data_IF_472900099955
#
_entry.id   IF_472900099955
#
_cell.length_a   1.000
_cell.length_b   1.000
_cell.length_c   1.000
_cell.angle_alpha   90.00
_cell.angle_beta   90.00
_cell.angle_gamma   90.00
#
_symmetry.space_group_name_H-M   'P 1'
#
loop_
_entity.id
_entity.type
_entity.pdbx_description
1 polymer ?
#
# COMPACT_ATOMS: atom_id res chain seq x y z
N UNK A 1 -30.92 41.42 -44.55
CA UNK A 1 -30.95 39.86 -44.84
C UNK A 1 -30.08 39.48 -45.04
N UNK A 2 -28.78 38.37 -44.39
CA UNK A 2 -27.89 37.77 -44.94
C UNK A 2 -27.24 37.18 -43.43
N UNK A 3 -26.94 35.48 -43.91
CA UNK A 3 -27.52 34.79 -42.52
C UNK A 3 -26.47 34.68 -41.79
N UNK A 4 -26.82 34.21 -40.86
CA UNK A 4 -25.94 34.09 -39.24
C UNK A 4 -25.16 32.67 -39.57
N UNK A 5 -23.64 32.74 -39.37
CA UNK A 5 -22.99 31.36 -39.26
C UNK A 5 -22.95 31.24 -37.91
N UNK A 6 -23.36 30.18 -37.11
CA UNK A 6 -23.16 29.32 -36.01
C UNK A 6 -22.65 28.47 -36.10
N UNK A 7 -20.57 29.02 -35.46
CA UNK A 7 -19.93 27.92 -35.43
C UNK A 7 -20.02 27.49 -34.10
N UNK A 8 -20.43 25.76 -34.10
CA UNK A 8 -20.16 24.96 -33.19
C UNK A 8 -19.01 24.65 -32.75
N UNK A 9 -18.45 24.97 -31.93
CA UNK A 9 -17.09 24.26 -31.40
C UNK A 9 -17.46 23.04 -30.14
N UNK A 10 -17.39 21.72 -31.01
CA UNK A 10 -17.45 20.87 -30.25
C UNK A 10 -16.24 20.49 -28.75
N UNK A 11 -16.74 21.14 -27.83
CA UNK A 11 -15.66 20.93 -26.76
C UNK A 11 -16.00 19.27 -26.48
N UNK A 12 -15.29 18.44 -26.78
CA UNK A 12 -14.93 17.70 -26.74
C UNK A 12 -14.23 17.11 -25.02
N UNK A 13 -15.26 16.39 -24.28
CA UNK A 13 -15.16 16.35 -22.86
C UNK A 13 -13.45 15.25 -23.02
N UNK A 14 -12.58 16.00 -22.70
CA UNK A 14 -11.63 14.87 -21.37
C UNK A 14 -12.34 14.23 -20.36
N UNK A 15 -13.36 13.06 -20.75
CA UNK A 15 -13.47 12.63 -19.31
C UNK A 15 -11.57 11.90 -19.11
N UNK A 16 -11.41 12.10 -17.94
CA UNK A 16 -10.10 12.06 -16.99
C UNK A 16 -9.76 10.58 -16.89
N UNK A 17 -9.27 9.98 -16.96
CA UNK A 17 -8.59 8.50 -16.55
C UNK A 17 -8.36 8.93 -15.41
N UNK A 18 -9.56 8.90 -14.35
CA UNK A 18 -9.29 8.70 -13.11
C UNK A 18 -8.74 7.25 -12.51
N UNK A 19 -7.49 7.04 -12.58
CA UNK A 19 -6.67 6.13 -11.91
C UNK A 19 -7.51 6.02 -10.29
N UNK A 20 -8.38 5.45 -10.77
CA UNK A 20 -9.07 5.41 -9.22
C UNK A 20 -7.79 4.44 -8.27
N UNK A 21 -7.33 4.41 -7.70
CA UNK A 21 -6.27 3.65 -6.32
C UNK A 21 -7.52 3.19 -6.11
N UNK A 22 -7.56 1.58 -5.51
CA UNK A 22 -8.22 0.67 -4.86
C UNK A 22 -8.96 1.08 -4.18
N UNK A 23 -10.15 1.11 -3.79
CA UNK A 23 -10.91 1.85 -2.10
C UNK A 23 -10.56 0.49 -1.56
N UNK A 24 -10.33 0.91 -0.11
CA UNK A 24 -9.70 0.19 0.97
C UNK A 24 -10.72 -0.92 1.32
N UNK A 25 -10.31 -2.30 0.68
CA UNK A 25 -11.92 -3.46 1.69
C UNK A 25 -12.00 -3.02 2.86
N UNK A 26 -11.17 -2.36 3.75
CA UNK A 26 -11.20 -2.64 5.12
C UNK A 26 -11.29 -1.21 5.73
N UNK A 27 -12.17 -0.14 6.38
CA UNK A 27 -11.85 0.91 7.03
C UNK A 27 -10.13 0.94 7.99
N UNK A 28 -9.40 1.49 7.22
CA UNK A 28 -8.16 1.86 7.62
C UNK A 28 -7.64 3.00 8.52
N UNK A 29 -8.77 3.87 8.79
CA UNK A 29 -8.66 5.45 9.28
C UNK A 29 -8.21 5.09 10.96
N UNK A 30 -8.78 4.05 11.68
CA UNK A 30 -8.37 4.24 12.80
C UNK A 30 -7.15 3.74 13.10
N UNK A 31 -6.59 3.20 12.44
CA UNK A 31 -4.79 3.00 12.53
C UNK A 31 -3.70 3.87 12.54
N UNK A 32 -2.92 3.65 13.14
CA UNK A 32 -1.39 4.84 13.54
C UNK A 32 -1.19 5.27 11.95
N UNK A 33 -0.71 6.40 11.89
CA UNK A 33 -0.08 7.14 11.14
C UNK A 33 1.28 7.43 11.36
N UNK A 34 2.08 6.61 10.24
CA UNK A 34 3.49 6.94 10.67
C UNK A 34 4.39 7.62 9.29
N UNK A 35 4.83 8.59 9.64
CA UNK A 35 5.66 9.59 8.62
C UNK A 35 6.94 10.32 8.41
N UNK A 36 7.76 9.63 7.69
CA UNK A 36 9.30 10.06 7.58
C UNK A 36 9.77 9.61 6.48
N UNK A 37 10.84 10.37 6.13
CA UNK A 37 12.22 9.88 5.03
C UNK A 37 12.83 8.76 4.58
N UNK A 38 12.50 8.37 3.35
CA UNK A 38 12.99 6.72 3.20
C UNK A 38 14.38 7.06 3.14
N UNK A 39 15.84 6.45 3.81
CA UNK A 39 17.00 6.16 3.52
C UNK A 39 17.30 5.09 2.82
N UNK A 40 16.42 4.15 2.70
CA UNK A 40 17.10 2.24 2.43
C UNK A 40 15.60 2.42 1.79
N UNK A 41 15.80 0.86 0.77
CA UNK A 41 14.58 0.13 0.52
C UNK A 41 15.80 -1.12 0.70
N UNK A 42 14.36 -2.05 1.19
CA UNK A 42 14.40 -3.45 1.55
C UNK A 42 13.91 -4.09 0.42
N UNK A 43 13.74 -5.73 0.84
CA UNK A 43 13.14 -6.59 -0.05
C UNK A 43 11.76 -6.39 0.40
N UNK A 44 11.61 -6.25 1.36
CA UNK A 44 10.39 -6.60 2.38
C UNK A 44 9.33 -5.31 2.73
N UNK A 45 10.24 -3.81 2.24
CA UNK A 45 9.86 -2.42 2.85
C UNK A 45 10.70 -1.43 2.76
N UNK A 46 10.77 -0.61 3.83
CA UNK A 46 11.78 0.51 3.37
C UNK A 46 12.35 0.95 5.03
N UNK A 47 13.55 1.52 5.30
CA UNK A 47 13.81 1.92 6.48
C UNK A 47 13.91 3.34 6.25
N UNK A 48 13.45 3.94 7.25
CA UNK A 48 13.36 5.58 7.67
C UNK A 48 14.79 6.36 8.64
N UNK A 49 14.67 7.48 8.03
CA UNK A 49 15.59 7.80 8.61
C UNK A 49 15.95 7.87 9.98
N UNK A 50 15.01 7.90 10.90
CA UNK A 50 15.03 7.86 12.32
C UNK A 50 14.93 6.43 12.84
N UNK A 51 15.49 5.33 11.82
CA UNK A 51 15.74 3.66 12.56
C UNK A 51 14.46 3.13 12.19
N UNK A 52 13.27 3.78 11.95
CA UNK A 52 12.24 2.90 11.52
C UNK A 52 11.55 2.19 10.56
N UNK A 53 11.46 0.90 11.03
CA UNK A 53 12.00 0.03 9.44
C UNK A 53 10.39 -0.21 9.01
N UNK A 54 9.57 0.24 7.66
CA UNK A 54 8.18 0.19 7.66
C UNK A 54 8.40 -1.15 6.52
N UNK A 55 7.21 -2.54 7.16
CA UNK A 55 7.03 -3.64 6.22
C UNK A 55 6.11 -3.22 5.34
N UNK A 56 6.16 -3.41 4.11
CA UNK A 56 5.22 -2.85 2.89
C UNK A 56 4.60 -3.85 1.97
N UNK A 57 3.52 -4.29 1.65
CA UNK A 57 3.28 -5.24 1.17
C UNK A 57 3.80 -4.95 -0.91
N UNK A 58 4.30 -5.90 -1.18
CA UNK A 58 4.48 -6.14 -2.48
C UNK A 58 3.82 -5.08 -3.37
N UNK A 59 2.59 -5.00 -3.66
CA UNK A 59 2.12 -4.09 -4.44
C UNK A 59 2.24 -2.52 -3.84
N UNK A 60 2.83 -2.51 -3.00
CA UNK A 60 3.08 -0.94 -2.63
C UNK A 60 4.13 -0.28 -2.53
N UNK A 61 4.98 -1.41 -2.98
CA UNK A 61 6.90 -1.21 -2.55
C UNK A 61 6.71 -0.14 -4.28
N UNK A 62 5.83 -0.24 -5.48
CA UNK A 62 6.80 0.27 -6.54
C UNK A 62 6.20 1.82 -6.10
N UNK A 63 5.90 2.31 -5.56
CA UNK A 63 5.40 3.63 -5.13
C UNK A 63 5.83 4.33 -4.25
N UNK A 64 7.09 3.76 -3.39
CA UNK A 64 8.42 4.26 -2.75
C UNK A 64 9.37 4.32 -3.56
N UNK A 65 10.03 5.52 -2.91
CA UNK A 65 11.74 6.10 -3.62
C UNK A 65 12.71 6.30 -2.61
N UNK A 66 13.53 6.06 -3.04
CA UNK A 66 14.70 6.62 -1.87
C UNK A 66 14.26 8.52 -1.55
N UNK A 67 14.92 8.67 -0.86
CA UNK A 67 14.79 10.40 -0.15
C UNK A 67 13.70 11.13 -0.30
N UNK A 68 12.82 9.90 -0.12
CA UNK A 68 11.11 10.84 -0.20
C UNK A 68 10.33 10.34 1.23
N UNK A 69 9.82 11.18 1.34
CA UNK A 69 8.68 11.37 2.46
C UNK A 69 7.83 10.77 2.43
N UNK A 70 7.37 9.34 3.44
CA UNK A 70 6.58 8.45 3.14
C UNK A 70 5.47 8.79 4.18
N UNK A 71 4.54 8.25 3.54
CA UNK A 71 3.04 8.14 4.85
C UNK A 71 2.22 7.25 4.95
N UNK A 72 2.24 6.04 5.64
CA UNK A 72 1.71 4.82 6.04
C UNK A 72 0.57 5.35 7.14
N UNK A 73 -0.30 4.00 6.95
CA UNK A 73 -0.82 3.44 8.19
C UNK A 73 -0.93 2.64 8.53
N UNK A 74 -0.69 2.10 9.62
CA UNK A 74 -0.29 0.55 10.00
C UNK A 74 0.00 0.31 11.41
N UNK A 75 0.00 -1.30 11.60
CA UNK A 75 0.02 -1.23 12.97
C UNK A 75 1.56 -1.07 13.36
N UNK A 76 1.68 -0.44 14.74
CA UNK A 76 3.18 -0.11 15.12
C UNK A 76 3.53 -1.70 15.95
N UNK A 77 4.68 -1.66 15.89
CA UNK A 77 5.25 -3.01 16.46
C UNK A 77 5.39 -2.67 18.06
N UNK A 78 4.70 -3.81 19.29
CA UNK A 78 5.22 -3.29 20.56
C UNK A 78 6.73 -2.89 21.12
N UNK A 79 7.70 -3.76 20.73
CA UNK A 79 9.00 -4.02 20.65
C UNK A 79 10.16 -3.29 19.96
N UNK A 80 10.22 -3.20 18.96
CA UNK A 80 11.05 -2.67 18.00
C UNK A 80 9.97 -1.70 16.92
N UNK A 81 11.31 -0.94 16.17
CA UNK A 81 10.73 0.34 15.59
C UNK A 81 10.08 0.10 14.69
N UNK A 82 9.02 -0.85 14.31
CA UNK A 82 8.58 -1.67 12.93
C UNK A 82 7.47 -1.23 13.04
N UNK A 83 6.86 -1.24 11.32
CA UNK A 83 5.49 -0.66 10.89
C UNK A 83 4.86 -1.63 10.40
N UNK A 84 3.60 -2.08 10.65
CA UNK A 84 3.13 -3.14 9.42
C UNK A 84 2.34 -1.71 8.63
N UNK A 85 3.03 -1.52 7.50
CA UNK A 85 2.12 -1.00 6.51
C UNK A 85 0.66 -1.32 6.02
N UNK A 86 -0.57 -1.17 5.95
CA UNK A 86 -1.53 -1.83 5.37
C UNK A 86 -2.10 -0.58 4.70
N UNK A 87 -2.08 0.49 4.59
CA UNK A 87 -1.85 1.71 3.34
C UNK A 87 -0.97 2.94 3.26
N UNK A 88 -0.59 3.20 2.39
CA UNK A 88 0.11 4.27 1.59
C UNK A 88 -0.55 5.76 1.12
N UNK A 89 -0.32 6.53 1.83
CA UNK A 89 -1.24 8.05 1.38
C UNK A 89 -0.39 8.87 0.49
N UNK A 90 -1.16 8.94 -0.09
CA UNK A 90 -0.23 9.92 -1.45
C UNK A 90 -1.12 10.83 -1.46
N UNK A 91 -0.78 11.89 -2.69
CA UNK A 91 -1.95 13.45 -2.80
C UNK A 91 -2.81 13.04 -3.98
N UNK A 92 -2.79 11.40 -4.18
CA UNK A 92 -4.24 11.48 -5.53
C UNK A 92 -5.48 10.74 -4.05
N UNK A 93 -5.03 10.49 -2.99
CA UNK A 93 -5.66 9.43 -1.67
C UNK A 93 -4.45 8.32 -1.36
N UNK A 94 -5.58 7.25 -0.83
CA UNK A 94 -5.05 6.40 -0.05
C UNK A 94 -4.73 4.92 -1.23
N UNK A 95 -3.63 4.52 -0.88
CA UNK A 95 -3.34 2.94 -1.64
C UNK A 95 -3.64 2.44 -0.75
N UNK A 96 -4.50 1.46 -1.15
CA UNK A 96 -4.42 -0.13 -0.14
C UNK A 96 -3.54 -1.23 -0.77
N UNK A 97 -3.38 -2.44 -0.08
CA UNK A 97 -2.81 -4.07 -1.13
C UNK A 97 -3.66 -4.13 -1.61
N UNK A 98 -3.06 -5.02 -2.82
CA UNK A 98 -3.71 -6.06 -3.61
C UNK A 98 -4.29 -6.83 -2.75
N UNK A 99 -5.50 -7.44 -2.81
CA UNK A 99 -5.98 -9.17 -2.00
C UNK A 99 -4.84 -10.16 -2.43
N UNK A 100 -4.03 -9.58 -3.56
CA UNK A 100 -3.18 -10.97 -3.93
C UNK A 100 -1.69 -10.81 -2.40
N UNK A 101 -1.47 -9.72 -2.15
CA UNK A 101 -0.73 -9.53 -1.12
C UNK A 101 -0.98 -10.45 0.23
N UNK A 102 -2.08 -10.55 0.68
CA UNK A 102 -2.54 -11.62 1.68
C UNK A 102 -2.50 -12.91 1.19
N UNK A 103 -1.09 -13.26 1.87
CA UNK A 103 -0.74 -14.37 1.92
C UNK A 103 -1.72 -15.63 2.82
N UNK A 104 -2.48 -15.90 1.80
CA UNK A 104 -3.48 -17.08 2.57
C UNK A 104 -3.18 -18.46 2.78
N UNK A 105 -3.20 -18.77 3.76
CA UNK A 105 -2.65 -19.72 4.58
C UNK A 105 -3.05 -21.24 3.70
N UNK A 106 -3.12 -22.51 4.07
CA UNK A 106 -3.47 -23.65 3.76
C UNK A 106 -5.39 -23.39 3.74
N UNK A 107 -5.64 -24.11 2.78
CA UNK A 107 -7.28 -23.71 2.82
C UNK A 107 -7.67 -25.16 4.48
N UNK A 108 -8.94 -24.31 4.89
CA UNK A 108 -9.57 -25.77 5.82
C UNK A 108 -9.45 -27.20 5.32
N UNK A 109 -9.02 -28.34 6.40
CA UNK A 109 -9.27 -29.52 5.97
C UNK A 109 -8.00 -29.93 4.69
N UNK A 110 -7.15 -29.35 4.31
CA UNK A 110 -5.91 -29.46 3.35
C UNK A 110 -5.09 -30.28 4.27
N UNK A 111 -4.41 -31.09 3.85
CA UNK A 111 -3.14 -31.73 4.63
C UNK A 111 -2.09 -30.84 4.89
N UNK A 112 -2.16 -29.68 4.55
CA UNK A 112 -0.97 -28.55 4.92
C UNK A 112 -1.47 -28.08 5.98
N UNK A 113 -2.68 -27.86 6.01
CA UNK A 113 -3.53 -27.14 7.28
C UNK A 113 -3.55 -28.03 8.69
N UNK A 114 -3.45 -29.14 8.89
CA UNK A 114 -3.14 -30.23 9.70
C UNK A 114 -1.91 -30.26 10.36
N UNK A 115 -1.07 -29.80 9.60
CA UNK A 115 0.52 -29.64 9.72
C UNK A 115 0.91 -28.49 10.80
N UNK A 116 1.05 -29.06 12.32
CA UNK A 116 1.65 -28.03 13.62
C UNK A 116 2.95 -28.04 13.51
N UNK A 117 3.74 -27.45 12.55
CA UNK A 117 5.31 -27.06 12.75
C UNK A 117 5.34 -27.01 13.80
N UNK A 118 6.13 -27.85 15.23
CA UNK A 118 7.05 -27.24 16.17
C UNK A 118 8.22 -26.59 15.52
N UNK A 119 7.99 -25.13 15.90
CA UNK A 119 8.99 -24.70 16.10
C UNK A 119 10.23 -24.50 17.24
N UNK A 120 10.71 -25.73 16.82
CA UNK A 120 12.16 -26.01 18.30
C UNK A 120 12.96 -27.04 17.29
N UNK A 121 13.48 -26.69 16.24
CA UNK A 121 14.95 -27.46 15.78
C UNK A 121 15.36 -25.95 15.17
N UNK A 122 16.26 -25.55 16.32
CA UNK A 122 17.51 -24.71 16.64
C UNK A 122 18.24 -26.00 15.96
N UNK A 123 19.92 -26.49 15.45
CA UNK A 123 20.57 -26.93 15.59
C UNK A 123 20.79 -27.76 13.54
N UNK A 124 21.56 -27.71 13.06
CA UNK A 124 22.70 -27.14 13.02
C UNK A 124 23.37 -27.02 11.68
#
# INVERSE_FOLDING_TARGET
MRLAGVVALLTGGFHGLSAWAAECHYDVSPLPVTTGEVTRITGDGVLLEDGTSIVLPESLLPFVRLSQTVTVRGLNGLHEKKVWAVALETPKGRLCPSEHDVKKGPYPGSPAYDVIRHSGEHSE
#
